data_IF_768940125193
#
_entry.id   IF_768940125193
#
_cell.length_a   1.000
_cell.length_b   1.000
_cell.length_c   1.000
_cell.angle_alpha   90.00
_cell.angle_beta   90.00
_cell.angle_gamma   90.00
#
_symmetry.space_group_name_H-M   'P 1'
#
loop_
_entity.id
_entity.type
_entity.pdbx_description
1 polymer ?
#
# COMPACT_ATOMS: atom_id res chain seq x y z
N UNK A 1 -38.79 -25.17 8.07
CA UNK A 1 -38.47 -24.08 7.98
C UNK A 1 -37.02 -23.92 9.10
N UNK A 2 -36.23 -24.01 8.91
CA UNK A 2 -34.83 -23.36 9.71
C UNK A 2 -33.86 -22.18 8.92
N UNK A 3 -34.04 -21.71 9.39
CA UNK A 3 -33.11 -20.23 8.55
C UNK A 3 -32.06 -20.54 8.32
N UNK A 4 -30.71 -20.28 7.05
CA UNK A 4 -29.33 -20.33 6.97
C UNK A 4 -29.08 -19.20 7.74
N UNK A 5 -28.32 -19.32 9.03
CA UNK A 5 -27.30 -19.30 9.63
C UNK A 5 -26.03 -18.05 8.53
N UNK A 6 -26.55 -16.73 8.53
CA UNK A 6 -25.92 -15.85 8.51
C UNK A 6 -24.77 -15.81 9.35
N UNK A 7 -23.57 -16.24 9.20
CA UNK A 7 -22.57 -15.89 10.29
C UNK A 7 -21.99 -14.83 9.35
N UNK A 8 -22.13 -13.78 10.01
CA UNK A 8 -21.63 -12.47 9.81
C UNK A 8 -19.84 -12.72 10.27
N UNK A 9 -19.25 -13.65 9.43
CA UNK A 9 -17.73 -13.78 9.66
C UNK A 9 -17.39 -12.44 9.65
N UNK A 10 -16.38 -11.96 10.51
CA UNK A 10 -15.94 -10.41 10.13
C UNK A 10 -15.59 -10.47 8.98
N UNK A 11 -15.58 -10.21 8.09
CA UNK A 11 -15.39 -10.17 6.50
C UNK A 11 -14.02 -9.33 6.75
N UNK A 12 -13.16 -10.34 6.02
CA UNK A 12 -11.75 -10.03 5.64
C UNK A 12 -11.92 -9.05 4.57
N UNK A 13 -10.44 -8.54 4.78
CA UNK A 13 -10.71 -6.98 3.90
C UNK A 13 -10.49 -6.94 2.90
N UNK A 14 -11.41 -6.56 2.05
CA UNK A 14 -11.17 -6.73 0.46
C UNK A 14 -9.71 -6.14 -0.40
N UNK A 15 -8.83 -6.88 -0.71
CA UNK A 15 -7.79 -6.16 -1.45
C UNK A 15 -7.92 -6.25 -3.00
N UNK A 16 -7.97 -4.65 -3.67
CA UNK A 16 -7.61 -4.83 -5.17
C UNK A 16 -5.87 -4.59 -5.43
N UNK A 17 -5.40 -5.26 -6.33
CA UNK A 17 -3.90 -5.28 -6.79
C UNK A 17 -4.30 -4.75 -7.94
N UNK A 18 -2.81 -3.96 -7.93
CA UNK A 18 -2.42 -2.87 -9.01
C UNK A 18 -0.97 -3.61 -9.29
N UNK A 19 -0.93 -3.40 -11.00
CA UNK A 19 0.40 -3.50 -11.10
C UNK A 19 1.63 -2.26 -10.85
N UNK A 20 2.22 -1.97 -10.86
CA UNK A 20 3.52 -0.65 -11.25
C UNK A 20 4.89 -0.94 -11.77
N UNK A 21 5.47 -0.49 -12.12
CA UNK A 21 6.72 -0.32 -12.67
C UNK A 21 7.74 0.78 -12.46
N UNK A 22 8.33 1.03 -10.99
CA UNK A 22 9.08 1.92 -10.39
C UNK A 22 10.78 1.94 -11.02
N UNK A 23 11.41 3.26 -11.40
CA UNK A 23 12.61 2.65 -12.18
C UNK A 23 13.09 1.58 -12.51
N UNK A 24 12.22 0.83 -13.07
CA UNK A 24 12.39 -0.53 -14.18
C UNK A 24 12.09 -1.71 -12.71
N UNK A 25 11.51 -1.13 -11.71
CA UNK A 25 11.53 -2.19 -10.40
C UNK A 25 9.79 -2.87 -10.66
N UNK A 26 9.36 -3.94 -10.70
CA UNK A 26 8.06 -4.34 -10.90
C UNK A 26 7.65 -4.81 -9.38
N UNK A 27 6.57 -4.11 -9.56
CA UNK A 27 6.01 -3.86 -7.85
C UNK A 27 4.23 -4.40 -8.57
N UNK A 28 3.76 -5.37 -7.23
CA UNK A 28 2.25 -5.04 -6.94
C UNK A 28 2.10 -4.38 -5.60
N UNK A 29 0.64 -3.28 -5.77
CA UNK A 29 0.74 -2.70 -4.77
C UNK A 29 -1.18 -3.33 -4.39
N UNK A 30 -1.48 -3.80 -3.25
CA UNK A 30 -2.37 -3.99 -2.82
C UNK A 30 -3.06 -3.00 -1.99
N UNK A 31 -4.25 -2.61 -2.55
CA UNK A 31 -4.79 -1.58 -1.51
C UNK A 31 -6.50 -2.16 -1.15
N UNK A 32 -7.13 -2.09 0.31
CA UNK A 32 -8.00 -2.06 0.87
C UNK A 32 -8.49 -0.70 1.37
N UNK A 33 -9.70 0.07 0.80
CA UNK A 33 -10.35 1.43 0.94
C UNK A 33 -10.97 1.16 2.88
N UNK A 34 -11.40 0.11 2.89
CA UNK A 34 -12.05 -0.37 4.55
C UNK A 34 -11.11 -1.51 5.24
N UNK A 35 -10.19 -1.11 5.15
CA UNK A 35 -9.30 -2.65 6.35
C UNK A 35 -9.65 -2.74 7.07
N UNK A 36 -9.59 -1.75 8.11
CA UNK A 36 -10.73 -1.46 9.28
C UNK A 36 -11.86 -0.16 9.41
N UNK A 37 -13.38 -1.14 9.77
CA UNK A 37 -14.00 0.61 9.64
C UNK A 37 -14.98 0.35 11.21
N UNK A 38 -15.21 1.13 12.01
CA UNK A 38 -15.84 1.41 13.10
C UNK A 38 -17.46 1.75 12.96
N UNK A 39 -18.14 1.23 12.83
CA UNK A 39 -19.23 1.43 12.39
C UNK A 39 -20.34 3.05 13.62
N UNK A 40 -20.28 2.59 14.96
CA UNK A 40 -20.39 3.69 15.36
C UNK A 40 -19.82 5.32 15.44
N UNK A 41 -18.74 5.38 15.03
CA UNK A 41 -18.01 6.47 14.80
C UNK A 41 -17.85 7.36 13.21
N UNK A 42 -18.00 6.59 12.54
CA UNK A 42 -17.25 6.49 11.34
C UNK A 42 -16.03 6.92 10.56
N UNK A 43 -15.52 5.94 11.98
CA UNK A 43 -13.85 5.42 11.81
C UNK A 43 -13.56 4.82 10.87
N UNK A 44 -12.57 5.24 9.49
CA UNK A 44 -12.51 4.34 8.65
C UNK A 44 -10.82 4.11 8.54
N UNK A 45 -10.11 2.81 8.21
CA UNK A 45 -8.44 2.85 7.90
C UNK A 45 -8.72 2.07 6.58
N UNK A 46 -7.90 2.83 5.90
CA UNK A 46 -7.01 2.57 4.44
C UNK A 46 -6.21 1.38 4.83
N UNK A 47 -6.10 0.49 3.94
CA UNK A 47 -4.48 -0.07 4.26
C UNK A 47 -3.94 -0.28 2.49
N UNK A 48 -2.72 -0.29 2.38
CA UNK A 48 -1.70 0.10 1.23
C UNK A 48 -0.84 -1.55 1.79
N UNK A 49 -0.65 -2.04 1.11
CA UNK A 49 0.48 -2.59 0.89
C UNK A 49 1.52 -2.51 -0.56
N UNK A 50 2.45 -2.67 -0.28
CA UNK A 50 3.52 -2.29 -1.59
C UNK A 50 4.39 -3.40 -1.51
N UNK A 51 5.02 -4.28 -2.20
CA UNK A 51 5.39 -5.59 -2.46
C UNK A 51 6.15 -5.37 -4.16
N UNK A 52 7.92 -5.34 -4.08
CA UNK A 52 8.59 -5.65 -4.82
C UNK A 52 8.66 -7.35 -5.68
N UNK A 53 9.17 -6.92 -6.87
CA UNK A 53 9.80 -8.38 -7.20
C UNK A 53 10.82 -8.91 -6.68
N UNK A 54 10.88 -10.07 -6.69
CA UNK A 54 11.99 -10.80 -5.97
C UNK A 54 12.31 -9.98 -4.44
N UNK A 55 11.43 -8.98 -3.63
CA UNK A 55 12.06 -8.67 -2.39
C UNK A 55 12.97 -6.84 -2.80
N UNK A 56 13.27 -6.77 -3.93
CA UNK A 56 13.85 -5.87 -4.02
C UNK A 56 13.95 -4.83 -3.11
N UNK A 57 15.11 -4.04 -2.04
CA UNK A 57 14.97 -2.67 -1.30
C UNK A 57 14.05 -1.72 -2.13
N UNK A 58 13.18 -1.36 -1.73
CA UNK A 58 12.95 0.06 -2.10
C UNK A 58 12.80 0.94 -1.44
N UNK A 59 12.92 2.59 -1.61
CA UNK A 59 13.41 3.62 -1.02
C UNK A 59 12.38 4.11 0.63
N UNK A 60 11.42 2.78 0.48
CA UNK A 60 10.44 3.23 1.99
C UNK A 60 10.57 1.56 2.55
N UNK A 61 11.38 0.54 2.38
CA UNK A 61 11.51 -0.62 2.41
C UNK A 61 13.31 -1.22 2.44
N UNK A 62 13.76 -1.72 2.94
CA UNK A 62 14.38 -2.60 2.78
C UNK A 62 14.34 -4.03 2.61
N UNK A 63 12.88 -4.54 2.95
CA UNK A 63 13.09 -6.13 2.81
C UNK A 63 11.98 -5.97 1.37
N UNK A 64 11.93 -5.38 0.58
CA UNK A 64 10.90 -5.27 -0.62
C UNK A 64 9.52 -5.06 -0.18
N UNK A 65 8.92 -5.43 1.18
CA UNK A 65 7.22 -4.87 1.67
C UNK A 65 7.62 -3.99 2.47
N UNK A 66 6.26 -3.26 2.26
CA UNK A 66 5.34 -2.09 3.08
C UNK A 66 4.46 -2.22 3.20
N UNK A 67 3.63 -1.81 4.57
CA UNK A 67 2.44 -2.04 5.00
C UNK A 67 2.37 -0.89 5.52
N UNK A 68 1.58 0.00 4.79
CA UNK A 68 0.67 1.60 5.22
C UNK A 68 -0.83 1.41 5.54
N UNK A 69 -0.93 2.70 7.10
CA UNK A 69 -2.26 2.52 7.29
C UNK A 69 -2.44 4.05 7.16
N UNK A 70 -3.43 4.28 6.58
CA UNK A 70 -4.28 5.63 6.83
C UNK A 70 -5.78 5.94 6.56
N UNK A 71 -5.80 7.13 7.49
CA UNK A 71 -7.27 7.42 8.20
C UNK A 71 -8.13 7.69 7.50
N UNK A 72 -9.07 7.78 6.90
CA UNK A 72 -10.42 8.55 6.54
C UNK A 72 -10.61 7.96 5.26
N UNK A 73 -11.96 8.10 4.40
CA UNK A 73 -12.45 7.46 3.56
C UNK A 73 -11.48 8.41 2.47
N UNK A 74 -11.55 9.33 2.40
CA UNK A 74 -10.64 10.49 1.23
C UNK A 74 -9.30 10.49 1.40
N UNK A 75 -8.65 9.62 2.26
CA UNK A 75 -7.45 9.34 2.62
C UNK A 75 -6.60 9.79 1.06
N UNK A 76 -6.74 9.46 0.04
CA UNK A 76 -6.39 9.14 -0.78
C UNK A 76 -6.66 10.49 -1.84
N UNK A 77 -7.25 11.20 -1.44
CA UNK A 77 -8.39 12.39 -2.06
C UNK A 77 -7.47 13.16 -3.29
N UNK A 78 -6.03 13.15 -2.69
CA UNK A 78 -5.01 14.10 -3.47
C UNK A 78 -4.63 13.51 -4.61
N UNK A 79 -5.16 11.96 -4.61
CA UNK A 79 -4.59 11.18 -5.63
C UNK A 79 -5.90 10.76 -6.62
N UNK A 80 -6.77 11.36 -6.11
CA UNK A 80 -8.11 11.14 -6.96
C UNK A 80 -8.55 9.48 -6.87
N UNK A 81 -8.24 9.54 -5.51
CA UNK A 81 -8.88 7.55 -4.99
C UNK A 81 -7.92 6.95 -5.38
N UNK A 82 -6.43 7.30 -6.36
CA UNK A 82 -5.71 5.92 -7.06
C UNK A 82 -4.25 5.91 -6.04
N UNK A 83 -4.73 4.47 -5.86
CA UNK A 83 -3.34 3.73 -4.88
C UNK A 83 -2.07 3.82 -5.70
N UNK A 84 -2.13 3.87 -7.33
CA UNK A 84 -1.11 3.90 -7.40
C UNK A 84 -0.09 4.99 -7.88
N UNK A 85 -1.16 5.81 -7.86
CA UNK A 85 -0.44 7.63 -8.11
C UNK A 85 0.06 8.00 -6.44
N UNK A 86 -0.58 7.33 -5.43
CA UNK A 86 -0.09 7.26 -4.03
C UNK A 86 1.43 6.82 -4.09
N UNK A 87 1.68 5.66 -5.05
CA UNK A 87 2.53 5.16 -4.41
C UNK A 87 3.71 5.43 -5.00
N UNK A 88 3.84 5.72 -6.33
CA UNK A 88 4.44 6.10 -7.02
C UNK A 88 5.35 7.58 -6.63
N UNK A 89 4.32 8.28 -6.45
CA UNK A 89 4.77 9.69 -5.67
C UNK A 89 5.64 9.48 -4.24
N UNK A 90 5.09 8.57 -3.38
CA UNK A 90 5.76 8.07 -2.43
C UNK A 90 7.29 7.52 -2.45
N UNK A 91 7.27 6.82 -3.01
CA UNK A 91 8.55 6.34 -3.90
C UNK A 91 9.88 7.40 -4.49
N UNK A 92 9.20 7.89 -5.04
CA UNK A 92 9.99 9.16 -5.79
C UNK A 92 10.63 10.12 -4.23
N UNK A 93 9.29 10.24 -3.49
CA UNK A 93 9.84 11.31 -2.51
C UNK A 93 11.06 10.15 -1.61
N UNK A 94 10.58 9.58 -1.64
CA UNK A 94 11.31 8.58 -0.27
C UNK A 94 13.13 8.84 -1.04
N UNK A 95 13.35 8.24 -2.36
CA UNK A 95 13.95 8.22 -2.65
C UNK A 95 14.97 9.32 -3.12
N UNK A 96 14.86 11.01 -2.81
CA UNK A 96 15.66 11.77 -2.63
C UNK A 96 15.98 11.49 -1.59
N UNK A 97 15.86 10.76 -0.18
CA UNK A 97 16.87 10.77 0.72
C UNK A 97 18.12 10.16 0.48
N UNK A 98 18.91 11.36 0.91
CA UNK A 98 20.34 10.76 1.28
C UNK A 98 20.96 9.48 1.39
N UNK A 99 20.30 8.16 2.11
CA UNK A 99 20.37 7.55 2.50
C UNK A 99 20.54 6.47 1.26
N UNK A 100 19.41 6.48 0.65
CA UNK A 100 18.68 5.88 -0.69
C UNK A 100 19.66 6.27 -1.53
N UNK A 101 20.40 7.38 -1.62
CA UNK A 101 21.09 7.94 -2.85
C UNK A 101 22.27 7.03 -2.53
N UNK A 102 23.12 7.12 -1.54
CA UNK A 102 24.39 6.79 -1.23
C UNK A 102 24.29 4.81 -1.21
N UNK A 103 23.72 4.47 -0.81
CA UNK A 103 22.70 2.86 -1.11
C UNK A 103 23.40 2.60 -2.41
N UNK A 104 22.61 3.15 -3.63
CA UNK A 104 22.78 3.03 -4.91
C UNK A 104 24.17 3.14 -5.15
N UNK A 105 24.75 4.38 -4.92
CA UNK A 105 26.07 4.55 -5.33
C UNK A 105 27.20 3.58 -5.52
N UNK A 106 27.22 2.66 -4.24
CA UNK A 106 28.07 1.44 -3.74
C UNK A 106 27.57 0.21 -4.26
N UNK A 107 26.67 0.08 -5.15
CA UNK A 107 26.06 -0.90 -5.90
C UNK A 107 26.60 -0.85 -7.51
N UNK A 108 27.28 0.12 -7.96
CA UNK A 108 28.26 0.04 -8.68
C UNK A 108 29.65 -0.25 -9.15
N UNK A 109 30.14 -0.89 -8.50
CA UNK A 109 31.69 -1.48 -8.50
C UNK A 109 31.41 -2.88 -8.53
#
# INVERSE_FOLDING_TARGET
>A
MRSPETSLEPDCPTYEAFQLTWHGIGLTVRHSPAWYQQQQDGFVTQHIEVISDDRVPLPITETGYRSHFMNGQDALGEFEGDPVAFVNWWLDEAAQSPDWLASRQLSLF
#
